data_IF_523769082782
#
_entry.id   IF_523769082782
#
_cell.length_a   1.000
_cell.length_b   1.000
_cell.length_c   1.000
_cell.angle_alpha   90.00
_cell.angle_beta   90.00
_cell.angle_gamma   90.00
#
_symmetry.space_group_name_H-M   'P 1'
#
loop_
_entity.id
_entity.type
_entity.pdbx_description
1 polymer ?
#
# COMPACT_ATOMS: atom_id res chain seq x y z
N UNK A 1 6.17 -5.91 -2.12
CA UNK A 1 4.78 -6.32 -2.22
C UNK A 1 4.79 -7.80 -1.71
N UNK A 2 3.77 -8.38 -1.07
CA UNK A 2 3.32 -9.93 -0.73
C UNK A 2 2.32 -10.07 -0.97
N UNK A 3 2.13 -11.66 -0.83
CA UNK A 3 0.95 -12.12 -0.92
C UNK A 3 -0.52 -12.40 -0.41
N UNK A 4 -1.30 -12.09 -1.01
CA UNK A 4 -2.44 -12.37 -0.12
C UNK A 4 -3.24 -14.01 0.13
N UNK A 5 -3.74 -14.26 0.66
CA UNK A 5 -4.22 -15.37 0.91
C UNK A 5 -4.89 -16.52 -0.10
N UNK A 6 -5.21 -15.80 -1.01
CA UNK A 6 -5.39 -16.19 -2.44
C UNK A 6 -4.01 -16.53 -3.48
N UNK A 7 -2.93 -15.71 -2.89
CA UNK A 7 -1.83 -15.71 -3.77
C UNK A 7 -1.88 -14.92 -4.61
N UNK A 8 -2.35 -13.50 -4.38
CA UNK A 8 -2.77 -12.52 -5.04
C UNK A 8 -1.65 -11.54 -4.39
N UNK A 9 -0.57 -10.39 -5.53
CA UNK A 9 -0.23 -10.05 -4.62
C UNK A 9 -0.99 -8.68 -4.39
N UNK A 10 -0.45 -8.26 -2.81
CA UNK A 10 -1.36 -6.81 -1.84
C UNK A 10 0.39 -6.22 -1.62
N UNK A 11 0.03 -5.14 -0.99
CA UNK A 11 1.13 -3.96 -0.60
C UNK A 11 1.46 -4.52 0.54
N UNK A 12 2.40 -4.25 1.17
CA UNK A 12 2.39 -4.12 2.90
C UNK A 12 3.68 -2.89 2.46
N UNK A 13 3.57 -2.14 4.04
CA UNK A 13 4.34 -1.16 4.56
C UNK A 13 4.93 -1.31 5.37
N UNK A 14 6.18 -1.01 5.77
CA UNK A 14 7.19 -0.64 6.94
C UNK A 14 7.16 1.02 7.29
N UNK A 15 7.03 1.31 8.51
CA UNK A 15 6.88 2.69 9.02
C UNK A 15 7.69 2.48 10.27
N UNK A 16 9.06 3.20 10.55
CA UNK A 16 9.88 2.99 11.11
C UNK A 16 10.16 4.70 11.83
N UNK A 17 10.07 4.42 12.99
CA UNK A 17 10.29 5.60 14.10
C UNK A 17 11.00 5.44 15.36
N UNK A 18 11.56 5.90 16.17
CA UNK A 18 12.51 5.13 17.61
C UNK A 18 12.28 4.91 18.14
N UNK A 19 10.97 4.42 18.34
CA UNK A 19 10.07 3.07 18.73
C UNK A 19 10.11 1.66 18.82
N UNK A 20 10.65 1.81 16.89
CA UNK A 20 11.10 0.21 16.64
C UNK A 20 10.06 0.81 14.73
N UNK A 21 9.78 -0.68 14.19
CA UNK A 21 9.54 -1.31 12.74
C UNK A 21 8.04 -1.40 13.37
N UNK A 22 7.24 -0.75 12.32
CA UNK A 22 5.74 -1.21 12.66
C UNK A 22 5.04 -1.31 11.23
N UNK A 23 4.37 -2.71 10.89
CA UNK A 23 4.09 -3.31 9.39
C UNK A 23 2.78 -3.00 9.68
N UNK A 24 2.12 -3.41 8.61
CA UNK A 24 1.11 -3.80 8.22
C UNK A 24 0.64 -3.67 6.43
N UNK A 25 -0.08 -4.69 6.08
CA UNK A 25 -0.30 -5.14 4.84
C UNK A 25 -2.10 -4.99 4.93
N UNK A 26 -2.22 -4.70 3.24
CA UNK A 26 -3.73 -4.12 2.56
C UNK A 26 -4.27 -5.49 2.05
N UNK A 27 -6.02 -5.83 2.72
CA UNK A 27 -6.13 -6.81 2.04
C UNK A 27 -6.68 -6.81 1.02
N UNK A 28 -6.66 -7.82 -0.39
CA UNK A 28 -7.15 -8.00 -1.09
C UNK A 28 -8.47 -7.94 -1.69
N UNK A 29 -9.45 -6.56 -1.90
CA UNK A 29 -11.25 -7.14 -2.19
C UNK A 29 -11.28 -8.00 -3.15
N UNK A 30 -12.48 -8.88 -3.13
CA UNK A 30 -12.93 -9.30 -4.35
C UNK A 30 -14.22 -8.66 -4.82
N UNK A 31 -15.10 -8.04 -4.19
CA UNK A 31 -15.50 -7.03 -4.95
C UNK A 31 -15.29 -5.79 -5.67
N UNK A 32 -15.97 -5.33 -6.19
CA UNK A 32 -16.06 -4.20 -7.26
C UNK A 32 -16.73 -3.51 -7.30
N UNK A 33 -17.35 -2.76 -5.92
CA UNK A 33 -18.58 -2.30 -6.44
C UNK A 33 -18.25 -0.72 -6.58
N UNK A 34 -19.08 -0.27 -7.60
CA UNK A 34 -19.07 0.72 -8.24
C UNK A 34 -18.42 2.15 -7.62
N UNK A 35 -18.79 2.01 -5.95
CA UNK A 35 -18.41 3.08 -5.39
C UNK A 35 -17.58 2.73 -4.39
N UNK A 36 -16.79 1.47 -4.53
CA UNK A 36 -15.38 1.17 -3.63
C UNK A 36 -14.11 2.13 -4.13
N UNK A 37 -13.16 2.64 -2.80
CA UNK A 37 -12.03 2.88 -3.26
C UNK A 37 -11.13 2.09 -4.25
N UNK A 38 -10.70 2.88 -5.32
CA UNK A 38 -10.18 1.78 -6.68
C UNK A 38 -8.84 1.43 -5.66
N UNK A 39 -8.46 -0.19 -6.22
CA UNK A 39 -7.26 -0.74 -5.96
C UNK A 39 -6.29 -0.38 -7.42
N UNK A 40 -5.69 0.08 -6.92
CA UNK A 40 -4.28 0.19 -7.97
C UNK A 40 -3.43 -0.78 -8.48
N UNK A 41 -3.90 -1.56 -9.23
CA UNK A 41 -3.14 -3.17 -10.40
C UNK A 41 -2.00 -2.14 -11.23
N UNK A 42 -1.08 -3.42 -11.76
CA UNK A 42 -0.55 -3.10 -12.43
C UNK A 42 -1.03 -3.23 -13.91
N UNK A 43 -2.02 -3.71 -14.16
CA UNK A 43 -2.33 -4.42 -15.33
C UNK A 43 -1.40 -5.46 -16.20
N UNK A 44 -0.20 -5.59 -15.81
CA UNK A 44 0.77 -6.47 -17.12
C UNK A 44 -0.15 -7.92 -16.85
N UNK A 45 -0.55 -8.52 -18.02
CA UNK A 45 -0.63 -9.67 -17.99
C UNK A 45 0.39 -10.87 -18.07
N UNK A 46 1.81 -10.76 -18.22
CA UNK A 46 2.70 -11.40 -18.16
C UNK A 46 2.81 -11.73 -16.82
N UNK A 47 2.42 -10.88 -15.67
CA UNK A 47 3.04 -10.86 -14.46
C UNK A 47 1.82 -11.10 -13.61
N UNK A 48 1.58 -12.24 -12.73
CA UNK A 48 0.38 -12.06 -12.12
C UNK A 48 -1.14 -11.93 -12.50
N UNK A 49 -0.89 -12.33 -13.79
CA UNK A 49 -2.38 -12.45 -14.00
C UNK A 49 -2.96 -10.85 -14.45
N UNK A 50 -1.62 -9.90 -14.77
CA UNK A 50 -2.49 -8.33 -14.22
C UNK A 50 -2.12 -7.45 -12.52
N UNK A 51 -2.09 -8.35 -11.39
CA UNK A 51 -2.25 -8.32 -10.32
C UNK A 51 -1.26 -7.40 -9.31
N UNK A 52 -0.32 -7.41 -10.17
CA UNK A 52 1.20 -6.96 -9.85
C UNK A 52 0.26 -5.65 -9.07
N UNK A 53 1.21 -5.14 -7.74
CA UNK A 53 1.18 -3.57 -7.55
C UNK A 53 2.20 -3.44 -7.14
N UNK A 54 3.10 -3.28 -8.22
CA UNK A 54 4.73 -2.50 -8.14
C UNK A 54 4.41 -0.79 -8.31
N UNK A 55 2.96 -0.67 -9.12
CA UNK A 55 2.46 0.85 -9.19
C UNK A 55 2.01 1.49 -7.70
N UNK A 56 1.71 1.04 -7.14
CA UNK A 56 1.34 1.28 -5.50
C UNK A 56 1.95 1.14 -5.28
N UNK A 57 3.14 0.17 -4.84
CA UNK A 57 4.44 0.40 -3.95
C UNK A 57 5.48 1.55 -4.44
N UNK A 58 5.18 1.69 -5.75
CA UNK A 58 6.03 3.27 -6.40
C UNK A 58 5.53 4.74 -5.92
N UNK A 59 4.10 4.48 -5.28
CA UNK A 59 3.66 5.78 -5.33
C UNK A 59 3.78 5.68 -4.06
N UNK A 60 3.72 4.61 -2.79
CA UNK A 60 4.35 5.20 -1.78
C UNK A 60 5.49 5.28 -1.35
N UNK A 61 6.60 4.72 -2.08
CA UNK A 61 7.93 4.79 -1.87
C UNK A 61 8.27 6.45 -2.44
N UNK A 62 8.17 7.27 -3.61
CA UNK A 62 7.98 7.98 -4.67
C UNK A 62 7.84 9.22 -3.59
N UNK A 63 6.50 9.08 -3.65
CA UNK A 63 5.28 10.28 -3.25
C UNK A 63 4.69 10.31 -2.05
N UNK A 64 4.40 9.56 -1.32
CA UNK A 64 3.93 9.78 -0.12
C UNK A 64 4.99 9.37 0.68
N UNK A 65 6.50 8.26 1.43
CA UNK A 65 6.65 8.43 2.00
C UNK A 65 7.46 9.53 1.96
N UNK A 66 8.02 10.07 1.27
CA UNK A 66 8.87 12.06 1.45
C UNK A 66 8.14 13.00 2.06
N UNK A 67 6.73 13.06 1.62
CA UNK A 67 5.69 14.05 2.05
C UNK A 67 5.31 13.83 3.79
N UNK A 68 5.31 12.91 3.90
CA UNK A 68 4.80 11.95 4.79
C UNK A 68 5.83 12.45 6.06
N UNK A 69 7.36 11.81 5.79
CA UNK A 69 8.25 12.00 6.40
C UNK A 69 8.59 13.85 6.68
N UNK A 70 8.53 14.67 5.34
CA UNK A 70 8.66 16.05 5.75
C UNK A 70 7.60 16.64 6.24
N UNK A 71 6.65 16.06 6.37
CA UNK A 71 5.37 16.83 6.85
C UNK A 71 5.91 16.52 8.79
N UNK A 72 6.49 16.15 9.49
CA UNK A 72 7.09 15.73 10.48
C UNK A 72 5.87 14.98 11.12
N UNK A 73 4.74 14.81 11.01
CA UNK A 73 3.12 14.70 11.31
C UNK A 73 3.37 13.59 12.74
N UNK A 74 3.03 13.52 13.84
CA UNK A 74 2.95 12.82 14.94
C UNK A 74 2.03 12.07 14.62
N UNK A 75 2.54 9.82 14.91
CA UNK A 75 2.05 9.22 14.84
C UNK A 75 0.47 8.48 14.92
N UNK A 76 0.77 9.42 16.38
CA UNK A 76 -0.73 8.85 17.27
C UNK A 76 -1.90 9.93 16.34
N UNK A 77 -1.51 11.38 15.48
CA UNK A 77 -2.49 12.34 15.23
C UNK A 77 -3.24 11.91 13.91
N UNK A 78 -4.03 10.56 14.00
CA UNK A 78 -4.05 9.65 12.88
C UNK A 78 -5.53 10.30 11.84
N UNK A 79 -6.30 11.77 12.38
CA UNK A 79 -6.81 12.34 11.47
C UNK A 79 -6.19 13.83 10.93
N UNK A 80 -5.01 14.14 11.22
CA UNK A 80 -4.61 15.13 10.97
C UNK A 80 -3.42 14.72 9.40
N UNK A 81 -3.26 12.88 9.69
CA UNK A 81 -2.55 12.29 8.17
C UNK A 81 -3.40 12.52 7.27
#
# INVERSE_FOLDING_TARGET
QIFDSRGNPTVEVDLTTNLGMFRAAVPSGASTGVHEALELRDNDKNNYHGKGVLKAVENINKVIAPEVIKSGICVTAQEDM
#
